data_IF_622928291940
#
_entry.id   IF_622928291940
#
_cell.length_a   1.000
_cell.length_b   1.000
_cell.length_c   1.000
_cell.angle_alpha   90.00
_cell.angle_beta   90.00
_cell.angle_gamma   90.00
#
_symmetry.space_group_name_H-M   'P 1'
#
loop_
_entity.id
_entity.type
_entity.pdbx_description
1 polymer ?
#
# COMPACT_ATOMS: atom_id res chain seq x y z
N UNK A 1 -23.73 -33.22 27.03
CA UNK A 1 -23.60 -32.43 25.47
C UNK A 1 -22.22 -31.45 25.68
N UNK A 2 -21.66 -32.06 25.18
CA UNK A 2 -20.22 -31.17 24.52
C UNK A 2 -19.89 -31.61 22.84
N UNK A 3 -19.85 -30.57 21.70
CA UNK A 3 -19.67 -30.69 20.61
C UNK A 3 -18.11 -31.80 20.58
N UNK A 4 -18.10 -33.01 19.30
CA UNK A 4 -17.26 -33.90 18.74
C UNK A 4 -17.06 -33.46 17.67
N UNK A 5 -16.12 -32.47 17.29
CA UNK A 5 -15.24 -32.49 15.88
C UNK A 5 -14.09 -31.87 16.19
N UNK A 6 -13.16 -33.00 17.13
CA UNK A 6 -11.51 -31.94 16.57
C UNK A 6 -10.57 -33.54 16.97
N UNK A 7 -11.02 -34.61 15.50
CA UNK A 7 -9.93 -35.55 15.54
C UNK A 7 -9.87 -35.70 13.77
N UNK A 8 -8.11 -35.65 13.78
CA UNK A 8 -7.88 -36.27 12.34
C UNK A 8 -8.04 -35.39 11.47
N UNK A 9 -7.25 -34.64 11.00
CA UNK A 9 -6.50 -34.32 9.70
C UNK A 9 -4.74 -34.68 9.60
N UNK A 10 -4.81 -36.14 9.29
CA UNK A 10 -3.50 -36.42 9.02
C UNK A 10 -3.80 -36.88 7.53
N UNK A 11 -3.46 -36.08 6.81
CA UNK A 11 -3.49 -36.27 5.40
C UNK A 11 -1.98 -36.61 4.51
N UNK A 12 -1.99 -37.54 4.38
CA UNK A 12 -1.23 -38.58 3.90
C UNK A 12 -0.45 -37.58 2.53
N UNK A 13 0.88 -38.02 2.22
CA UNK A 13 1.82 -37.61 1.25
C UNK A 13 1.36 -37.51 -0.26
N UNK A 14 0.20 -38.82 -0.12
CA UNK A 14 0.04 -39.17 -1.87
C UNK A 14 -1.21 -37.72 -2.41
N UNK A 15 -2.15 -37.00 -1.48
CA UNK A 15 -2.84 -36.10 -1.62
C UNK A 15 -2.49 -34.85 -2.11
N UNK A 16 -1.11 -34.24 -1.91
CA UNK A 16 -0.77 -32.98 -2.28
C UNK A 16 0.20 -32.85 -3.61
N UNK A 17 -0.25 -34.30 -4.06
CA UNK A 17 0.41 -34.26 -5.73
C UNK A 17 -0.97 -34.19 -6.42
N UNK A 18 -1.69 -34.43 -6.27
CA UNK A 18 -3.06 -34.43 -6.89
C UNK A 18 -3.71 -33.14 -6.89
N UNK A 19 -3.43 -32.41 -5.93
CA UNK A 19 -4.20 -30.84 -5.41
C UNK A 19 -3.20 -30.35 -6.54
N UNK A 20 -1.69 -30.19 -6.49
CA UNK A 20 -0.98 -29.62 -7.57
C UNK A 20 -1.10 -29.71 -8.84
N UNK A 21 -1.39 -30.93 -9.37
CA UNK A 21 -1.87 -31.75 -10.98
C UNK A 21 -3.38 -30.55 -11.10
N UNK A 22 -4.29 -30.78 -10.39
CA UNK A 22 -5.70 -30.37 -10.71
C UNK A 22 -4.90 -28.59 -11.15
N UNK A 23 -4.30 -28.04 -10.33
CA UNK A 23 -4.68 -26.69 -10.00
C UNK A 23 -3.59 -26.33 -11.48
N UNK A 24 -2.38 -27.62 -11.97
CA UNK A 24 -2.20 -27.11 -13.22
C UNK A 24 -2.67 -27.54 -14.01
N UNK A 25 -3.35 -28.16 -13.99
CA UNK A 25 -4.44 -28.82 -15.11
C UNK A 25 -5.45 -27.77 -15.59
N UNK A 26 -6.16 -27.08 -14.28
CA UNK A 26 -7.47 -25.91 -14.70
C UNK A 26 -6.10 -24.59 -14.90
N UNK A 27 -5.26 -24.28 -14.74
CA UNK A 27 -4.46 -22.96 -15.34
C UNK A 27 -4.36 -23.23 -16.82
N UNK A 28 -4.14 -24.37 -17.13
CA UNK A 28 -3.57 -24.93 -18.72
C UNK A 28 -5.01 -24.56 -19.26
N UNK A 29 -6.15 -25.59 -18.87
CA UNK A 29 -7.66 -25.14 -19.75
C UNK A 29 -8.09 -23.98 -19.66
N UNK A 30 -7.54 -23.02 -18.64
CA UNK A 30 -8.10 -21.99 -18.72
C UNK A 30 -7.28 -20.65 -19.30
N UNK A 31 -5.89 -20.85 -19.53
CA UNK A 31 -5.14 -19.98 -20.47
C UNK A 31 -5.77 -20.30 -21.97
N UNK A 32 -5.90 -21.86 -22.28
CA UNK A 32 -6.18 -22.33 -23.82
C UNK A 32 -7.97 -21.73 -23.95
N UNK A 33 -8.55 -21.71 -23.33
CA UNK A 33 -10.02 -21.31 -23.47
C UNK A 33 -10.16 -19.59 -23.47
N UNK A 34 -9.27 -19.32 -22.38
CA UNK A 34 -8.68 -17.38 -22.71
C UNK A 34 -8.30 -16.75 -24.28
N UNK A 35 -7.34 -17.81 -24.49
CA UNK A 35 -6.86 -17.75 -26.04
C UNK A 35 -7.90 -18.18 -27.04
N UNK A 36 -8.77 -19.21 -26.78
CA UNK A 36 -9.35 -19.32 -28.31
C UNK A 36 -10.42 -18.36 -28.43
N UNK A 37 -11.20 -17.88 -26.72
CA UNK A 37 -12.20 -16.88 -27.24
C UNK A 37 -12.06 -15.38 -28.16
N UNK A 38 -10.91 -15.13 -27.41
CA UNK A 38 -10.21 -14.01 -28.04
C UNK A 38 -9.18 -13.88 -29.30
N UNK A 39 -8.99 -15.08 -30.00
CA UNK A 39 -8.66 -15.29 -31.48
C UNK A 39 -9.93 -15.39 -32.28
N UNK A 40 -10.86 -16.11 -31.89
CA UNK A 40 -12.30 -15.94 -32.05
C UNK A 40 -12.90 -14.68 -32.57
N UNK A 41 -12.41 -13.84 -31.23
CA UNK A 41 -13.30 -11.94 -31.28
C UNK A 41 -12.60 -11.69 -32.28
N UNK A 42 -11.33 -11.92 -32.53
CA UNK A 42 -10.20 -11.15 -33.12
C UNK A 42 -10.86 -11.65 -34.59
N UNK A 43 -11.00 -12.70 -35.12
CA UNK A 43 -11.21 -13.40 -36.50
C UNK A 43 -12.48 -12.78 -36.61
N UNK A 44 -13.30 -12.72 -35.67
CA UNK A 44 -14.91 -12.16 -35.88
C UNK A 44 -14.94 -10.09 -36.31
N UNK A 45 -13.95 -9.55 -35.32
CA UNK A 45 -14.20 -8.12 -35.65
C UNK A 45 -12.64 -8.10 -36.94
N UNK A 46 -12.39 -9.24 -37.51
CA UNK A 46 -11.25 -8.85 -39.03
C UNK A 46 -12.32 -9.46 -40.14
N UNK A 47 -13.47 -10.18 -39.71
CA UNK A 47 -14.50 -10.58 -40.64
C UNK A 47 -15.59 -9.47 -40.84
N UNK A 48 -15.57 -8.48 -39.97
CA UNK A 48 -16.97 -7.49 -39.64
C UNK A 48 -16.34 -5.93 -40.82
N UNK A 49 -14.48 -5.65 -41.10
CA UNK A 49 -13.97 -4.98 -41.62
C UNK A 49 -14.05 -5.08 -43.06
N UNK A 50 -15.06 -5.56 -43.74
CA UNK A 50 -15.36 -5.31 -45.39
C UNK A 50 -16.12 -3.65 -45.44
N UNK A 51 -15.35 -2.83 -45.50
CA UNK A 51 -15.60 -0.62 -45.71
C UNK A 51 -14.49 -0.76 -46.73
N UNK A 52 -14.32 -0.19 -47.92
CA UNK A 52 -13.20 0.27 -48.35
C UNK A 52 -13.12 1.49 -48.55
N UNK A 53 -14.08 2.59 -47.50
CA UNK A 53 -14.02 3.90 -47.71
C UNK A 53 -13.45 4.45 -46.45
N UNK A 54 -11.84 4.69 -46.73
CA UNK A 54 -10.88 5.94 -45.84
C UNK A 54 -9.21 5.51 -45.33
N UNK A 55 -8.99 6.11 -46.87
CA UNK A 55 -7.36 5.35 -46.78
C UNK A 55 -7.19 7.33 -47.53
N UNK A 56 -7.12 8.11 -46.57
CA UNK A 56 -6.41 9.22 -46.68
C UNK A 56 -6.39 10.44 -45.62
N UNK A 57 -5.10 9.57 -44.83
CA UNK A 57 -4.48 10.97 -44.34
C UNK A 57 -3.11 10.45 -43.33
N UNK A 58 -1.69 9.95 -44.47
CA UNK A 58 -0.72 9.96 -43.87
C UNK A 58 -0.34 11.65 -44.07
N UNK A 59 0.74 11.71 -43.12
CA UNK A 59 1.64 13.05 -43.07
C UNK A 59 1.01 14.16 -42.53
N UNK A 60 1.24 14.31 -41.11
CA UNK A 60 1.51 15.90 -40.52
C UNK A 60 2.02 15.05 -38.90
N UNK A 61 3.31 14.76 -39.07
CA UNK A 61 3.89 15.76 -37.45
C UNK A 61 5.20 14.75 -37.88
N UNK A 62 6.04 15.75 -38.60
CA UNK A 62 7.67 15.68 -38.11
C UNK A 62 7.80 17.12 -37.45
N UNK A 63 9.14 17.24 -36.66
CA UNK A 63 9.55 17.93 -35.89
C UNK A 63 9.01 18.24 -34.57
N UNK A 64 9.69 17.52 -33.88
CA UNK A 64 10.39 18.55 -32.83
C UNK A 64 11.28 17.16 -31.88
N UNK A 65 12.54 17.45 -31.85
CA UNK A 65 13.10 16.75 -31.18
C UNK A 65 14.23 17.70 -30.00
N UNK A 66 14.13 17.30 -28.80
CA UNK A 66 14.79 17.21 -27.56
C UNK A 66 15.09 18.55 -26.63
N UNK A 67 15.57 18.39 -25.81
CA UNK A 67 15.92 17.49 -24.60
C UNK A 67 15.35 17.80 -23.31
N UNK A 68 15.52 17.08 -22.62
CA UNK A 68 16.12 16.38 -21.22
C UNK A 68 16.96 17.01 -20.94
N UNK A 69 17.06 18.11 -20.01
CA UNK A 69 18.28 18.87 -18.95
C UNK A 69 18.01 18.72 -17.36
N UNK A 70 18.36 18.38 -16.77
CA UNK A 70 18.40 18.78 -15.38
C UNK A 70 18.91 19.99 -14.65
N UNK A 71 18.15 20.79 -14.21
CA UNK A 71 18.74 21.58 -13.16
C UNK A 71 18.00 22.22 -11.58
N UNK A 72 18.46 21.21 -10.72
CA UNK A 72 18.98 21.84 -9.41
C UNK A 72 18.35 23.09 -9.42
N UNK A 73 17.06 23.71 -9.07
CA UNK A 73 16.32 24.58 -8.27
C UNK A 73 16.39 24.34 -6.75
N UNK A 74 17.52 23.89 -6.31
CA UNK A 74 17.82 24.48 -4.71
C UNK A 74 18.07 25.00 -4.42
N UNK A 75 18.11 26.17 -3.22
CA UNK A 75 18.92 27.42 -3.35
C UNK A 75 19.24 28.76 -4.67
N UNK A 76 18.06 29.49 -4.60
CA UNK A 76 18.53 30.98 -3.74
C UNK A 76 17.21 31.98 -4.29
N UNK A 77 16.35 32.07 -3.39
CA UNK A 77 15.42 33.04 -3.72
C UNK A 77 15.26 34.10 -2.10
N UNK A 78 16.25 34.09 -1.26
CA UNK A 78 16.08 35.45 -0.16
C UNK A 78 17.23 36.60 0.03
N UNK A 79 16.72 37.52 -1.37
CA UNK A 79 16.79 39.12 -1.63
C UNK A 79 16.41 39.11 -2.67
N UNK A 80 15.16 40.08 -2.48
CA UNK A 80 14.95 41.37 -3.35
C UNK A 80 13.18 41.96 -2.91
N UNK A 81 12.94 42.69 -1.67
CA UNK A 81 12.12 43.61 -1.29
C UNK A 81 12.16 44.63 -2.27
N UNK A 82 11.42 44.65 -3.48
CA UNK A 82 10.54 46.26 -3.99
C UNK A 82 10.08 46.16 -4.58
N UNK A 83 8.20 46.08 -4.70
CA UNK A 83 7.51 46.27 -5.67
C UNK A 83 6.37 46.14 -5.18
N UNK A 84 5.23 47.51 -5.20
CA UNK A 84 4.28 47.30 -4.26
C UNK A 84 3.05 47.11 -5.58
N UNK A 85 2.40 45.95 -5.64
CA UNK A 85 0.58 46.06 -6.00
C UNK A 85 0.96 44.83 -7.30
N UNK A 86 1.47 43.04 -6.82
CA UNK A 86 0.93 42.23 -7.57
C UNK A 86 0.21 41.13 -6.35
N UNK A 87 -0.94 40.78 -6.79
CA UNK A 87 -1.73 39.74 -6.03
C UNK A 87 -1.05 38.84 -5.13
N UNK A 88 -1.39 38.67 -4.20
CA UNK A 88 -1.08 37.86 -3.35
C UNK A 88 -1.65 36.51 -3.21
N UNK A 89 -0.77 35.49 -4.36
CA UNK A 89 -0.64 34.10 -4.81
C UNK A 89 -0.41 33.87 -3.00
N UNK A 90 -1.16 33.51 -1.86
CA UNK A 90 -0.74 32.63 -1.07
C UNK A 90 -0.61 31.53 -1.06
N UNK A 91 0.83 31.48 -1.77
CA UNK A 91 1.66 30.06 -1.27
C UNK A 91 1.43 29.68 0.07
N UNK A 92 0.61 28.75 0.25
CA UNK A 92 0.45 28.29 1.83
C UNK A 92 1.89 27.57 2.25
N UNK A 93 2.79 27.87 3.16
CA UNK A 93 3.80 27.62 3.49
C UNK A 93 3.67 25.88 3.87
N UNK A 94 4.04 24.87 3.70
CA UNK A 94 3.51 23.46 4.46
C UNK A 94 4.27 23.85 5.84
N UNK A 95 2.93 24.30 7.04
CA UNK A 95 3.49 23.65 8.40
C UNK A 95 4.19 22.58 8.40
N UNK A 96 5.52 23.01 8.66
CA UNK A 96 6.73 22.21 8.74
C UNK A 96 6.34 21.74 10.48
N UNK A 97 5.84 20.47 10.44
CA UNK A 97 5.80 19.51 11.89
C UNK A 97 7.01 18.99 12.20
N UNK A 98 7.61 19.93 13.48
CA UNK A 98 9.18 18.99 14.32
C UNK A 98 8.62 17.66 14.49
N UNK A 99 9.14 16.45 13.77
CA UNK A 99 9.39 15.51 14.32
C UNK A 99 10.43 14.76 15.40
N UNK A 100 9.76 14.34 16.51
CA UNK A 100 10.72 13.25 17.41
C UNK A 100 10.89 11.83 17.30
N UNK A 101 12.03 11.16 17.37
CA UNK A 101 12.40 9.99 17.40
C UNK A 101 11.85 9.58 19.27
N UNK A 102 11.72 8.36 18.83
CA UNK A 102 11.23 7.61 20.27
C UNK A 102 12.72 7.65 21.57
N UNK A 103 14.01 7.60 20.57
CA UNK A 103 15.21 7.64 21.50
C UNK A 103 15.11 9.37 21.91
N UNK A 104 14.86 10.60 21.44
CA UNK A 104 14.40 11.77 21.90
C UNK A 104 13.78 11.97 22.55
N UNK A 105 12.71 11.15 22.53
CA UNK A 105 11.26 11.24 23.50
C UNK A 105 11.82 10.86 25.15
N UNK A 106 12.69 9.79 24.99
CA UNK A 106 13.34 9.09 25.73
C UNK A 106 14.38 9.88 26.77
N UNK A 107 15.03 10.31 26.23
CA UNK A 107 16.37 11.48 26.08
C UNK A 107 15.77 12.73 27.21
N UNK A 108 14.85 13.30 26.50
CA UNK A 108 13.81 14.44 27.24
C UNK A 108 13.04 13.78 28.54
N UNK A 109 11.89 12.89 28.44
CA UNK A 109 11.84 12.15 29.61
C UNK A 109 12.94 11.63 30.86
N UNK A 110 14.10 11.58 30.55
CA UNK A 110 15.03 11.11 31.25
C UNK A 110 15.20 12.41 32.27
N UNK A 111 15.54 13.79 31.07
CA UNK A 111 16.68 14.34 31.60
C UNK A 111 15.53 15.53 32.72
N UNK A 112 14.35 15.15 31.89
CA UNK A 112 13.19 15.93 32.86
C UNK A 112 12.87 15.49 34.68
N UNK A 113 13.25 14.22 34.96
CA UNK A 113 13.19 12.96 36.05
C UNK A 113 14.34 13.94 36.83
N UNK A 114 15.53 14.00 35.85
CA UNK A 114 16.86 14.60 36.28
C UNK A 114 16.79 15.65 37.44
N UNK A 115 15.98 16.90 36.22
CA UNK A 115 15.98 18.14 36.55
C UNK A 115 15.10 18.60 37.50
N UNK A 116 13.77 17.83 37.56
CA UNK A 116 13.20 17.86 38.16
C UNK A 116 11.97 19.30 38.46
N UNK A 117 12.41 20.09 37.48
CA UNK A 117 11.89 21.21 36.74
C UNK A 117 10.08 21.24 36.60
N UNK A 118 9.78 22.75 36.55
CA UNK A 118 8.17 22.28 36.56
C UNK A 118 7.84 22.06 34.33
N UNK A 119 6.51 21.28 34.30
CA UNK A 119 6.23 21.07 33.15
C UNK A 119 6.91 22.36 31.80
N UNK A 120 6.15 23.46 32.34
CA UNK A 120 6.21 24.23 31.52
C UNK A 120 7.37 25.19 31.25
N UNK A 121 8.92 24.83 32.64
CA UNK A 121 10.14 25.61 32.54
C UNK A 121 10.78 24.66 31.13
N UNK A 122 10.29 23.36 31.54
CA UNK A 122 11.26 22.30 30.75
C UNK A 122 10.87 22.09 29.61
N UNK A 123 9.58 22.39 28.94
CA UNK A 123 9.06 23.09 27.78
C UNK A 123 9.43 24.28 26.60
N UNK A 124 9.58 24.98 27.98
CA UNK A 124 10.53 26.49 27.46
C UNK A 124 11.86 26.48 27.23
N UNK A 125 12.63 25.84 28.27
CA UNK A 125 14.13 25.47 27.61
C UNK A 125 14.39 24.44 26.50
N UNK A 126 13.67 23.04 25.98
CA UNK A 126 13.71 22.30 25.58
C UNK A 126 13.03 22.96 23.66
N UNK A 127 12.36 23.82 23.84
CA UNK A 127 11.56 24.42 22.73
C UNK A 127 10.47 23.64 22.07
N UNK A 128 10.08 22.80 23.08
CA UNK A 128 8.83 21.49 22.74
C UNK A 128 7.12 22.49 23.05
N UNK A 129 6.29 22.12 22.27
CA UNK A 129 4.58 22.79 22.31
C UNK A 129 4.34 21.85 23.65
N UNK A 130 4.00 22.59 24.69
CA UNK A 130 3.30 22.02 25.73
C UNK A 130 2.29 20.98 25.33
N UNK A 131 1.36 20.99 24.29
CA UNK A 131 0.62 20.46 24.35
C UNK A 131 1.02 18.56 23.44
N UNK A 132 1.88 18.85 22.67
CA UNK A 132 3.25 17.82 23.06
C UNK A 132 3.86 16.79 23.80
N UNK A 133 4.38 17.94 25.04
CA UNK A 133 4.56 17.37 25.77
C UNK A 133 3.63 16.60 26.54
N UNK A 134 2.56 16.98 26.90
CA UNK A 134 1.58 16.55 27.53
C UNK A 134 0.58 15.19 27.31
N UNK A 135 1.28 15.15 25.88
CA UNK A 135 1.05 13.33 25.06
C UNK A 135 2.12 12.53 25.48
N UNK A 136 3.03 13.21 25.59
CA UNK A 136 4.04 12.29 25.97
C UNK A 136 4.10 11.52 27.40
N UNK A 137 3.76 12.15 28.37
CA UNK A 137 3.74 12.18 29.48
C UNK A 137 2.71 11.08 30.35
N UNK A 138 1.37 11.69 29.31
CA UNK A 138 -0.08 10.75 29.31
C UNK A 138 0.85 9.31 28.99
N UNK A 139 1.60 9.18 27.50
CA UNK A 139 2.16 8.15 26.89
C UNK A 139 3.57 7.71 27.64
N UNK A 140 3.87 7.94 28.94
CA UNK A 140 5.62 8.32 29.07
C UNK A 140 5.72 6.74 29.52
N UNK A 141 4.95 6.07 29.84
CA UNK A 141 5.20 3.92 30.00
C UNK A 141 5.17 3.73 29.14
N UNK A 142 4.44 3.82 27.95
CA UNK A 142 4.57 2.87 26.61
C UNK A 142 5.86 3.56 25.79
N UNK A 143 6.44 4.93 25.71
CA UNK A 143 7.52 5.48 25.35
C UNK A 143 9.02 5.12 25.73
N UNK A 144 9.35 4.71 27.31
CA UNK A 144 10.27 4.08 28.08
C UNK A 144 9.86 2.76 27.69
N UNK A 145 9.14 2.11 27.76
CA UNK A 145 9.09 0.38 27.39
C UNK A 145 8.87 -0.09 26.44
N UNK A 146 8.90 0.05 25.20
CA UNK A 146 8.73 -0.03 24.09
C UNK A 146 9.83 -0.41 23.51
N UNK A 147 10.08 -2.14 23.44
CA UNK A 147 11.15 -2.58 22.36
C UNK A 147 11.34 -1.91 21.11
N UNK A 148 11.02 -0.99 20.23
CA UNK A 148 10.62 -0.52 19.20
C UNK A 148 12.03 -0.07 19.44
N UNK A 149 12.53 0.40 17.93
CA UNK A 149 14.04 1.00 17.37
C UNK A 149 13.63 2.27 17.51
N UNK A 150 14.34 2.94 18.72
CA UNK A 150 14.73 4.51 19.06
C UNK A 150 14.36 5.58 17.72
N UNK A 151 14.77 5.19 16.51
CA UNK A 151 14.80 6.09 15.48
C UNK A 151 13.94 6.10 14.67
N UNK A 152 13.07 5.34 15.36
CA UNK A 152 11.31 5.32 14.61
C UNK A 152 10.77 6.45 15.24
N UNK A 153 9.90 7.37 14.76
CA UNK A 153 9.00 8.72 15.46
C UNK A 153 7.60 8.37 15.66
N UNK A 154 6.98 6.90 15.47
CA UNK A 154 5.93 6.21 16.16
C UNK A 154 6.18 5.06 16.55
N UNK A 155 5.19 4.93 17.64
CA UNK A 155 4.93 3.19 18.74
C UNK A 155 4.31 2.46 17.29
N UNK A 156 4.56 2.80 16.38
CA UNK A 156 3.89 2.01 15.52
C UNK A 156 2.25 1.10 16.13
N UNK A 157 1.43 -0.06 15.04
CA UNK A 157 0.55 -0.08 15.62
C UNK A 157 -1.08 0.95 15.17
N UNK A 158 -0.62 1.96 14.46
CA UNK A 158 -1.87 3.27 14.11
C UNK A 158 -1.82 3.45 13.06
N UNK A 159 -1.47 2.03 12.07
CA UNK A 159 -2.09 1.83 10.96
C UNK A 159 -3.43 1.39 11.35
N UNK A 160 -4.36 1.66 9.67
CA UNK A 160 -5.87 1.15 9.99
C UNK A 160 -5.41 -0.29 9.81
N UNK A 161 -6.06 -1.50 10.90
CA UNK A 161 -6.37 -2.42 10.59
C UNK A 161 -6.67 -3.28 9.48
N UNK A 162 -6.40 -4.02 8.79
CA UNK A 162 -6.63 -4.69 7.28
C UNK A 162 -7.91 -5.35 7.66
N UNK A 163 -9.21 -5.07 7.07
CA UNK A 163 -10.32 -5.35 6.96
C UNK A 163 -10.99 -6.54 6.20
N UNK A 164 -9.86 -7.28 5.78
CA UNK A 164 -9.90 -8.91 5.37
C UNK A 164 -10.29 -9.71 6.49
N UNK A 165 -11.29 -10.25 6.54
CA UNK A 165 -11.69 -11.72 7.54
C UNK A 165 -10.85 -12.59 7.32
N UNK A 166 -10.21 -13.43 6.26
CA UNK A 166 -9.65 -14.25 5.71
C UNK A 166 -7.97 -14.02 5.56
N UNK A 167 -7.11 -13.16 6.32
CA UNK A 167 -6.11 -12.75 5.87
C UNK A 167 -5.24 -13.94 6.01
N UNK A 168 -5.04 -14.50 7.44
CA UNK A 168 -4.15 -16.09 7.16
C UNK A 168 -4.50 -17.05 6.25
N UNK A 169 -5.59 -17.53 5.68
CA UNK A 169 -5.99 -17.86 4.64
C UNK A 169 -5.07 -17.40 2.70
N UNK A 170 -5.44 -15.93 3.23
CA UNK A 170 -4.40 -15.62 1.73
C UNK A 170 -2.79 -15.31 2.39
N UNK A 171 -2.56 -15.08 3.22
CA UNK A 171 -0.96 -14.88 3.56
C UNK A 171 -0.08 -16.52 3.38
N UNK A 172 -1.09 -17.28 3.50
CA UNK A 172 -0.99 -18.80 3.35
C UNK A 172 -0.39 -18.94 1.52
N UNK A 173 -1.38 -18.44 0.42
CA UNK A 173 -1.35 -18.46 -0.62
C UNK A 173 0.09 -17.45 -1.23
N UNK A 174 -0.10 -16.16 -0.21
CA UNK A 174 1.30 -15.59 -0.74
C UNK A 174 2.52 -15.74 -0.29
N UNK A 175 2.62 -16.91 0.50
CA UNK A 175 3.82 -17.49 0.85
C UNK A 175 3.73 -18.84 -0.22
N UNK A 176 3.18 -19.51 -0.06
CA UNK A 176 2.53 -20.73 -1.15
C UNK A 176 3.53 -20.39 -2.51
N UNK A 177 2.74 -19.01 -3.22
CA UNK A 177 3.19 -18.62 -4.36
C UNK A 177 5.03 -18.08 -4.79
N UNK A 178 5.00 -17.41 -3.41
CA UNK A 178 6.63 -17.19 -3.16
C UNK A 178 7.44 -18.24 -3.20
N UNK A 179 7.10 -19.52 -2.53
CA UNK A 179 8.02 -20.65 -2.29
C UNK A 179 7.71 -21.24 -3.48
N UNK A 180 7.13 -21.56 -5.10
CA UNK A 180 6.96 -21.68 -6.04
C UNK A 180 8.28 -20.74 -6.95
N UNK A 181 8.83 -20.19 -6.74
CA UNK A 181 9.82 -19.10 -7.17
C UNK A 181 8.77 -17.99 -8.15
N UNK A 182 7.63 -17.88 -8.15
CA UNK A 182 6.81 -16.80 -8.39
C UNK A 182 6.81 -15.47 -7.89
N UNK A 183 6.80 -14.57 -8.52
CA UNK A 183 6.43 -13.29 -8.51
C UNK A 183 5.23 -12.86 -7.80
N UNK A 184 4.54 -12.81 -6.44
CA UNK A 184 3.99 -12.43 -6.19
C UNK A 184 3.08 -11.19 -6.76
N UNK A 185 1.92 -11.35 -7.43
CA UNK A 185 1.10 -10.15 -7.81
C UNK A 185 -0.34 -10.17 -7.25
N UNK A 186 -0.54 -9.05 -7.36
CA UNK A 186 -2.06 -8.80 -6.88
C UNK A 186 -3.43 -9.67 -7.64
N UNK A 187 -3.25 -10.10 -8.64
CA UNK A 187 -3.93 -10.90 -9.31
C UNK A 187 -3.86 -12.33 -8.84
N UNK A 188 -2.97 -12.15 -8.25
CA UNK A 188 -3.24 -13.99 -7.52
C UNK A 188 -3.42 -13.77 -6.19
N UNK A 189 -3.77 -12.73 -5.74
CA UNK A 189 -4.48 -12.38 -4.43
C UNK A 189 -6.04 -12.46 -5.04
N UNK A 190 -5.77 -11.61 -5.90
CA UNK A 190 -7.70 -11.45 -6.79
C UNK A 190 -8.32 -12.75 -6.91
N UNK A 191 -7.63 -13.41 -7.86
CA UNK A 191 -8.37 -14.58 -8.22
C UNK A 191 -8.79 -15.84 -7.39
N UNK A 192 -7.59 -15.33 -5.94
CA UNK A 192 -8.06 -16.67 -4.65
C UNK A 192 -9.25 -15.92 -3.82
N UNK A 193 -9.23 -14.64 -4.03
CA UNK A 193 -10.46 -14.18 -3.37
C UNK A 193 -11.91 -14.36 -3.88
N UNK A 194 -11.90 -14.09 -5.41
CA UNK A 194 -13.26 -14.46 -6.04
C UNK A 194 -13.31 -15.50 -6.26
N UNK A 195 -12.34 -17.01 -6.30
CA UNK A 195 -12.40 -17.95 -5.96
C UNK A 195 -13.39 -19.26 -4.52
N UNK A 196 -12.79 -18.13 -3.71
CA UNK A 196 -13.22 -18.86 -1.80
C UNK A 196 -14.10 -17.97 -1.58
N UNK A 197 -13.81 -16.41 -1.46
CA UNK A 197 -14.73 -15.55 -0.73
C UNK A 197 -15.43 -14.49 -1.55
N UNK A 198 -15.85 -15.10 -2.67
CA UNK A 198 -16.44 -14.25 -4.08
C UNK A 198 -18.04 -13.33 -2.97
N UNK A 199 -18.67 -13.76 -2.39
CA UNK A 199 -19.89 -13.06 -1.27
C UNK A 199 -18.66 -12.12 -0.39
N UNK A 200 -17.63 -12.37 -0.44
CA UNK A 200 -17.05 -11.13 0.72
C UNK A 200 -16.61 -10.20 -0.80
N UNK A 201 -16.63 -10.54 -1.87
CA UNK A 201 -15.63 -9.52 -2.81
C UNK A 201 -16.80 -8.68 -3.47
N UNK A 202 -17.93 -9.52 -3.08
CA UNK A 202 -19.44 -8.75 -3.68
C UNK A 202 -19.85 -7.50 -2.79
N UNK A 203 -19.93 -8.17 -1.41
CA UNK A 203 -20.33 -7.40 -0.47
C UNK A 203 -18.97 -6.23 -0.67
N UNK A 204 -18.04 -6.36 -0.66
CA UNK A 204 -16.90 -5.59 -0.58
C UNK A 204 -16.76 -4.36 -1.52
N UNK A 205 -16.96 -4.78 -2.82
CA UNK A 205 -17.06 -3.83 -3.84
C UNK A 205 -18.66 -3.28 -4.41
N UNK A 206 -19.36 -3.16 -3.54
CA UNK A 206 -20.98 -2.39 -3.27
C UNK A 206 -20.12 -1.07 -2.60
N UNK A 207 -20.91 -0.35 -3.52
CA UNK A 207 -21.02 1.55 -3.20
C UNK A 207 -19.86 1.88 -3.19
N UNK A 208 -18.26 1.68 -4.02
CA UNK A 208 -17.25 2.12 -4.02
C UNK A 208 -17.59 2.52 -5.72
N UNK A 209 -17.11 3.83 -6.02
CA UNK A 209 -16.67 4.49 -6.60
C UNK A 209 -16.35 3.37 -8.28
N UNK A 210 -15.19 2.91 -7.54
CA UNK A 210 -13.84 2.54 -8.61
C UNK A 210 -13.87 0.72 -7.69
N UNK A 211 -14.50 -0.29 -8.18
CA UNK A 211 -14.82 -1.71 -7.23
C UNK A 211 -13.32 -2.28 -7.57
N UNK A 212 -12.94 -2.43 -8.60
CA UNK A 212 -11.60 -2.96 -9.23
C UNK A 212 -10.20 -2.08 -8.53
N UNK A 213 -10.11 -1.13 -8.62
CA UNK A 213 -9.39 -0.38 -8.21
C UNK A 213 -9.08 -0.19 -6.63
N UNK A 214 -9.98 -0.36 -5.61
CA UNK A 214 -9.68 -0.24 -4.19
C UNK A 214 -9.62 -1.88 -4.02
N UNK A 215 -10.25 -2.83 -5.37
CA UNK A 215 -9.40 -4.16 -4.07
C UNK A 215 -8.03 -4.42 -5.21
N UNK A 216 -7.40 -3.53 -6.38
CA UNK A 216 -6.09 -3.73 -6.33
C UNK A 216 -5.13 -3.37 -4.85
N UNK A 217 -5.70 -1.85 -4.81
CA UNK A 217 -5.43 -1.21 -3.44
C UNK A 217 -4.94 -1.99 -2.05
N UNK A 218 -6.16 -2.25 -1.80
CA UNK A 218 -6.29 -3.62 -0.37
C UNK A 218 -5.20 -4.63 -0.35
N UNK A 219 -5.10 -4.98 -1.74
CA UNK A 219 -3.78 -5.97 -2.31
C UNK A 219 -2.74 -5.55 -2.06
N UNK A 220 -2.41 -4.31 -2.83
CA UNK A 220 -0.95 -3.84 -2.30
C UNK A 220 -0.75 -3.57 -0.93
N UNK A 221 -1.67 -2.83 -0.19
CA UNK A 221 -1.94 -2.57 1.47
C UNK A 221 -1.12 -4.10 1.85
N UNK A 222 -2.10 -4.93 1.52
CA UNK A 222 -2.25 -6.15 2.21
C UNK A 222 -0.48 -6.91 2.23
N UNK A 223 0.11 -6.83 0.59
CA UNK A 223 1.46 -6.90 0.50
C UNK A 223 2.53 -6.39 1.24
N UNK A 224 2.20 -5.04 1.22
CA UNK A 224 3.33 -4.44 1.88
C UNK A 224 3.31 -4.40 3.21
N UNK A 225 2.50 -4.42 4.05
CA UNK A 225 2.25 -4.65 5.37
C UNK A 225 2.54 -6.20 5.71
N UNK A 226 2.62 -6.85 5.18
CA UNK A 226 3.24 -8.19 5.41
C UNK A 226 4.85 -8.68 5.12
N UNK A 227 5.67 -7.47 3.78
CA UNK A 227 6.85 -7.38 3.59
C UNK A 227 6.59 -8.26 2.25
N UNK A 228 6.42 -8.62 1.73
CA UNK A 228 5.89 -9.19 0.41
C UNK A 228 6.44 -8.98 -1.06
#
# INVERSE_FOLDING_TARGET
MVEPCMREWVARPHDRITLVLNCAKYVQEFVVQVIFVTVTLIKQVAAKSHDPATFHLRACMSQSELPVTDLHHDAAICRLNLLPGVSQYIYTQRRCHKSYSIGEKRKLLASFERLGLSSRRFCEIEGIPRATWRDWRKNSKKIKETAINAKRKTLGGQGAKCSIPFRNHLLSLMKDVRRGEHILTSMHMITFMEAYYEDWLTTYTEGKRDGYKSLLKLCQDFARRHNF
#
